data_IF_548570884748
#
_entry.id   IF_548570884748
#
_cell.length_a   1.000
_cell.length_b   1.000
_cell.length_c   1.000
_cell.angle_alpha   90.00
_cell.angle_beta   90.00
_cell.angle_gamma   90.00
#
_symmetry.space_group_name_H-M   'P 1'
#
loop_
_entity.id
_entity.type
_entity.pdbx_description
1 polymer ?
#
# COMPACT_ATOMS: atom_id res chain seq x y z
N UNK A 1 30.94 10.72 -10.86
CA UNK A 1 30.69 10.58 -10.93
C UNK A 1 29.66 10.41 -11.02
N UNK A 2 29.34 10.20 -11.26
CA UNK A 2 28.89 10.29 -12.00
C UNK A 2 27.85 9.81 -11.92
N UNK A 3 27.41 9.23 -11.86
CA UNK A 3 26.61 9.22 -12.05
C UNK A 3 26.14 8.87 -12.59
N UNK A 4 25.74 8.95 -12.41
CA UNK A 4 25.34 8.64 -12.96
C UNK A 4 24.22 8.16 -13.18
N UNK A 5 23.85 8.86 -13.90
CA UNK A 5 23.03 8.99 -14.26
C UNK A 5 22.42 7.98 -13.80
N UNK A 6 21.93 8.61 -13.96
CA UNK A 6 20.71 8.17 -14.26
C UNK A 6 20.08 7.39 -13.98
N UNK A 7 20.53 7.27 -14.12
CA UNK A 7 19.74 6.16 -14.29
C UNK A 7 18.39 5.79 -14.09
N UNK A 8 17.95 5.81 -13.77
CA UNK A 8 17.41 5.53 -13.43
C UNK A 8 17.19 4.69 -12.73
N UNK A 9 16.86 4.24 -12.55
CA UNK A 9 16.48 3.59 -12.51
C UNK A 9 15.69 3.05 -11.80
N UNK A 10 15.91 2.01 -12.61
CA UNK A 10 14.59 1.37 -12.03
C UNK A 10 14.89 1.99 -10.63
N UNK A 11 13.69 2.19 -9.96
CA UNK A 11 13.73 2.41 -8.56
C UNK A 11 14.09 1.24 -7.83
N UNK A 12 15.01 1.29 -7.39
CA UNK A 12 14.56 -0.29 -5.85
C UNK A 12 13.80 -0.88 -5.82
N UNK A 13 13.35 -2.24 -6.20
CA UNK A 13 12.22 -2.33 -5.47
C UNK A 13 12.46 -3.31 -4.44
N UNK A 14 11.37 -3.13 -2.99
CA UNK A 14 12.03 -3.58 -1.89
C UNK A 14 11.78 -4.96 -2.09
N UNK A 15 12.58 -5.79 -1.29
CA UNK A 15 12.70 -7.00 -0.80
C UNK A 15 11.54 -7.69 -0.17
N UNK A 16 10.91 -7.30 0.84
CA UNK A 16 9.78 -7.52 1.61
C UNK A 16 9.23 -6.80 2.06
N UNK A 17 8.04 -7.11 2.06
CA UNK A 17 6.46 -6.30 2.44
C UNK A 17 6.93 -5.80 3.60
N UNK A 18 7.15 -4.87 4.42
CA UNK A 18 7.39 -3.83 5.45
C UNK A 18 6.20 -3.61 6.40
N UNK A 19 5.57 -3.78 7.45
CA UNK A 19 3.99 -2.95 8.21
C UNK A 19 4.55 -2.22 9.31
N UNK A 20 4.29 -0.92 9.37
CA UNK A 20 4.44 -0.04 10.21
C UNK A 20 3.44 0.61 11.00
N UNK A 21 3.13 0.54 12.28
CA UNK A 21 1.87 1.16 12.84
C UNK A 21 2.22 2.40 12.67
N UNK A 22 1.08 3.21 12.74
CA UNK A 22 1.21 4.14 13.08
C UNK A 22 0.78 4.67 14.01
N UNK A 23 -0.94 3.84 14.11
CA UNK A 23 -1.60 4.27 15.28
C UNK A 23 -2.17 2.67 15.42
N UNK A 24 -1.84 1.78 16.55
CA UNK A 24 -2.85 1.03 16.75
C UNK A 24 -4.17 1.26 17.44
N UNK A 25 -5.33 0.45 16.83
CA UNK A 25 -6.99 0.76 17.37
C UNK A 25 -7.39 -0.47 17.95
N UNK A 26 -8.77 0.14 18.88
CA UNK A 26 -8.94 -0.68 20.00
C UNK A 26 -10.10 -1.29 19.41
N UNK A 27 -11.14 -1.45 18.20
CA UNK A 27 -11.92 -1.90 17.92
C UNK A 27 -12.24 -3.55 16.79
N UNK A 28 -12.40 -4.30 16.20
CA UNK A 28 -12.83 -5.28 15.77
C UNK A 28 -11.18 -5.54 15.12
N UNK A 29 -11.13 -6.78 14.94
CA UNK A 29 -9.73 -7.15 13.94
C UNK A 29 -10.17 -7.43 12.82
N UNK A 30 -9.37 -7.07 11.76
CA UNK A 30 -9.52 -7.45 10.44
C UNK A 30 -8.72 -8.85 10.38
N UNK A 31 -9.56 -9.73 9.75
CA UNK A 31 -9.57 -11.26 9.65
C UNK A 31 -9.95 -11.88 8.39
N UNK A 32 -9.22 -12.96 7.91
CA UNK A 32 -9.34 -13.26 6.61
C UNK A 32 -11.02 -13.61 6.53
N UNK A 33 -11.37 -13.65 5.41
CA UNK A 33 -13.05 -14.10 4.96
C UNK A 33 -13.97 -12.95 5.62
N UNK A 34 -12.93 -11.89 6.20
CA UNK A 34 -13.81 -10.70 6.90
C UNK A 34 -14.38 -9.17 5.72
N UNK A 35 -15.74 -8.83 5.89
CA UNK A 35 -15.42 -7.69 5.15
C UNK A 35 -14.54 -6.75 5.85
N UNK A 36 -13.96 -5.32 5.06
CA UNK A 36 -12.80 -4.57 6.18
C UNK A 36 -13.76 -3.50 4.71
N UNK A 37 -13.41 -2.35 5.46
CA UNK A 37 -13.58 -0.62 4.93
C UNK A 37 -12.04 -0.24 5.57
N UNK A 38 -12.00 0.45 4.45
CA UNK A 38 -10.61 1.50 4.37
C UNK A 38 -10.62 2.51 3.83
N UNK A 39 -10.09 3.33 4.37
CA UNK A 39 -9.18 4.54 3.96
C UNK A 39 -8.01 4.36 3.00
N UNK A 40 -7.21 4.97 2.27
CA UNK A 40 -6.12 4.76 2.02
C UNK A 40 -5.66 5.72 1.02
N UNK A 41 -4.43 6.34 1.13
CA UNK A 41 -3.62 6.97 0.13
C UNK A 41 -2.06 6.03 -0.49
N UNK A 42 -1.83 6.16 -1.52
CA UNK A 42 -1.07 5.45 -1.65
C UNK A 42 0.37 6.28 -2.89
N UNK A 43 1.55 5.75 -2.94
CA UNK A 43 2.50 6.31 -3.54
C UNK A 43 3.39 5.54 -4.17
N UNK A 44 3.91 5.56 -5.32
CA UNK A 44 5.31 5.10 -5.53
C UNK A 44 5.95 5.42 -4.64
N UNK A 45 6.86 4.27 -4.35
CA UNK A 45 7.99 4.17 -3.56
C UNK A 45 9.08 4.78 -4.28
N UNK A 46 9.94 5.69 -3.34
CA UNK A 46 11.00 6.74 -3.86
C UNK A 46 11.96 6.52 -2.73
N UNK A 47 13.11 6.15 -2.53
CA UNK A 47 13.59 5.89 -1.72
C UNK A 47 14.38 7.21 -1.41
N UNK A 48 14.84 7.79 -2.28
CA UNK A 48 15.50 9.10 -2.14
C UNK A 48 14.00 10.36 -2.27
N UNK A 49 12.87 10.20 -2.06
CA UNK A 49 11.98 11.15 -1.75
C UNK A 49 11.37 10.94 0.25
N UNK A 50 11.17 12.05 0.39
CA UNK A 50 10.82 12.49 2.15
C UNK A 50 9.64 11.04 1.97
N UNK A 51 9.91 11.26 2.99
CA UNK A 51 9.14 9.44 3.71
C UNK A 51 8.93 8.33 2.63
N UNK A 52 9.56 8.38 1.72
CA UNK A 52 9.76 7.80 0.71
C UNK A 52 8.13 8.03 -0.10
N UNK A 53 7.91 8.56 0.00
CA UNK A 53 6.08 9.04 -0.92
C UNK A 53 7.11 9.62 -2.43
N UNK A 54 7.05 8.59 -3.11
CA UNK A 54 6.94 9.40 -4.65
C UNK A 54 5.70 9.88 -5.11
N UNK A 55 5.60 9.64 -6.47
CA UNK A 55 4.21 10.36 -6.85
C UNK A 55 3.17 9.69 -6.36
N UNK A 56 1.92 10.48 -6.01
CA UNK A 56 0.93 9.96 -5.28
C UNK A 56 0.30 9.34 -6.64
N UNK A 57 -0.76 7.76 -6.34
CA UNK A 57 -1.32 6.95 -7.93
C UNK A 57 -2.41 6.69 -6.99
N UNK A 58 -3.31 6.95 -5.77
CA UNK A 58 -4.28 6.85 -5.74
C UNK A 58 -4.75 7.52 -4.59
N UNK A 59 -6.14 7.83 -3.86
CA UNK A 59 -6.74 8.14 -2.97
C UNK A 59 -8.29 8.03 -2.43
N UNK A 60 -8.52 6.84 -1.37
CA UNK A 60 -9.85 7.21 -1.12
C UNK A 60 -10.57 8.18 -0.83
N UNK A 61 -9.82 9.16 0.10
CA UNK A 61 -9.86 9.99 0.63
C UNK A 61 -9.85 11.40 -0.04
N UNK A 62 -9.81 11.75 -1.58
CA UNK A 62 -9.59 12.37 -1.85
C UNK A 62 -11.23 11.94 -2.72
N UNK A 63 -11.15 10.93 -3.34
CA UNK A 63 -12.71 10.72 -3.95
C UNK A 63 -13.53 10.78 -3.03
N UNK A 64 -13.37 11.22 -1.44
CA UNK A 64 -14.54 11.28 -0.89
C UNK A 64 -15.15 10.16 -0.34
N UNK A 65 -14.67 8.83 -0.52
CA UNK A 65 -15.69 7.75 -0.22
C UNK A 65 -14.35 6.49 0.07
N UNK A 66 -14.53 5.46 1.20
CA UNK A 66 -13.32 4.70 1.56
C UNK A 66 -14.28 3.39 0.33
N UNK A 67 -12.85 2.57 0.81
CA UNK A 67 -13.80 1.32 -0.12
C UNK A 67 -14.08 -0.05 0.97
N UNK A 68 -14.63 -0.90 0.25
CA UNK A 68 -15.06 -2.09 1.13
C UNK A 68 -14.52 -3.29 0.25
N UNK A 69 -13.83 -4.56 0.84
CA UNK A 69 -13.52 -5.64 0.32
C UNK A 69 -13.43 -6.83 1.41
N UNK A 70 -13.64 -8.11 1.12
CA UNK A 70 -13.65 -9.54 1.64
C UNK A 70 -11.60 -9.84 1.34
N UNK A 71 -10.95 -9.54 2.85
CA UNK A 71 -10.17 -10.11 3.25
C UNK A 71 -9.31 -11.48 3.15
N UNK A 72 -8.06 -11.27 2.18
CA UNK A 72 -7.67 -13.03 2.27
C UNK A 72 -8.24 -13.44 0.75
N UNK A 73 -9.02 -12.85 -0.23
CA UNK A 73 -9.07 -13.14 -1.11
C UNK A 73 -8.95 -13.30 -2.36
N UNK A 74 -7.99 -12.25 -2.83
CA UNK A 74 -7.15 -11.90 -3.57
C UNK A 74 -7.96 -10.39 -4.75
N UNK A 75 -9.05 -10.00 -3.56
CA UNK A 75 -10.00 -8.85 -4.14
C UNK A 75 -8.99 -7.88 -4.68
N UNK A 76 -7.76 -7.77 -3.74
CA UNK A 76 -7.26 -6.41 -3.88
C UNK A 76 -5.26 -7.42 -3.99
N UNK A 77 -4.61 -6.30 -4.43
CA UNK A 77 -3.02 -6.63 -4.41
C UNK A 77 -2.52 -7.42 -2.82
N UNK A 78 -1.85 -8.54 -2.96
CA UNK A 78 -1.26 -9.28 -2.39
C UNK A 78 -0.71 -8.66 -0.76
N UNK A 79 0.12 -7.00 -0.71
CA UNK A 79 0.44 -6.78 -0.16
C UNK A 79 -0.70 -5.99 1.07
N UNK A 80 -1.81 -5.71 0.42
CA UNK A 80 -2.94 -5.38 1.10
C UNK A 80 -3.51 -6.17 1.78
N UNK A 81 -3.85 -7.64 1.47
CA UNK A 81 -4.55 -8.62 1.81
C UNK A 81 -3.44 -9.53 3.23
N UNK A 82 -2.06 -9.26 2.87
CA UNK A 82 -1.04 -9.61 4.20
C UNK A 82 -1.21 -8.57 5.14
N UNK A 83 -1.09 -7.11 4.37
CA UNK A 83 -0.68 -6.25 5.55
C UNK A 83 -1.64 -5.61 6.91
N UNK A 84 -3.04 -5.08 5.99
CA UNK A 84 -4.17 -5.50 6.62
C UNK A 84 -4.39 -6.40 7.86
N UNK A 85 -3.90 -7.06 7.57
CA UNK A 85 -4.49 -8.63 8.81
C UNK A 85 -4.08 -8.13 9.76
N UNK A 86 -4.60 -8.40 10.95
CA UNK A 86 -4.65 -8.18 12.11
C UNK A 86 -4.59 -6.88 12.70
N UNK A 87 -4.75 -5.74 11.53
CA UNK A 87 -5.51 -4.22 12.03
C UNK A 87 -6.61 -4.35 12.49
N UNK A 88 -6.24 -3.54 13.68
CA UNK A 88 -8.01 -3.14 14.41
C UNK A 88 -8.48 -2.18 13.88
N UNK A 89 -10.07 -1.99 13.88
CA UNK A 89 -10.61 -0.10 13.47
C UNK A 89 -10.31 0.81 14.30
N UNK A 90 -9.77 1.15 13.59
CA UNK A 90 -9.47 3.06 14.52
C UNK A 90 -7.98 3.17 14.06
N UNK A 91 -7.34 2.05 13.61
CA UNK A 91 -6.09 1.90 13.76
C UNK A 91 -5.62 2.16 12.25
N UNK A 92 -4.11 3.09 12.12
CA UNK A 92 -3.18 3.20 11.13
C UNK A 92 -2.25 2.74 10.75
N UNK A 93 -1.85 2.09 9.33
CA UNK A 93 -1.24 1.27 9.12
C UNK A 93 -0.45 1.92 7.89
N UNK A 94 1.16 2.10 8.03
CA UNK A 94 1.96 2.12 6.58
C UNK A 94 2.67 0.88 5.78
N UNK A 95 2.29 0.21 4.70
CA UNK A 95 2.58 -0.62 3.95
C UNK A 95 3.65 -0.12 3.26
N UNK A 96 4.71 -0.82 3.24
CA UNK A 96 5.62 -0.93 1.62
C UNK A 96 6.04 -2.30 1.45
N UNK A 97 5.53 -2.04 -0.09
CA UNK A 97 5.08 -3.28 -1.07
C UNK A 97 6.15 -3.57 -1.71
N UNK A 98 6.63 -4.41 -2.13
CA UNK A 98 7.67 -4.61 -3.36
C UNK A 98 6.52 -5.08 -4.85
N UNK A 99 7.18 -5.05 -5.37
CA UNK A 99 6.01 -5.29 -7.03
C UNK A 99 5.53 -6.50 -6.93
N UNK A 100 6.63 -7.94 -6.23
CA UNK A 100 5.76 -8.37 -6.44
C UNK A 100 4.35 -8.90 -5.81
N UNK A 101 4.39 -8.23 -4.78
CA UNK A 101 2.79 -8.55 -3.91
C UNK A 101 2.01 -6.93 -4.38
N UNK A 102 2.20 -6.58 -5.29
CA UNK A 102 1.41 -5.18 -6.01
C UNK A 102 1.37 -6.07 -7.41
N UNK A 103 1.60 -5.10 -8.07
CA UNK A 103 1.53 -5.36 -9.82
C UNK A 103 2.74 -6.17 -11.10
N UNK A 104 3.84 -6.04 -9.98
CA UNK A 104 4.62 -7.30 -10.52
C UNK A 104 5.19 -6.56 -11.84
N UNK A 105 5.41 -7.05 -12.87
CA UNK A 105 5.74 -6.37 -13.92
C UNK A 105 5.19 -5.43 -14.54
N UNK A 106 3.73 -5.90 -14.51
CA UNK A 106 2.41 -4.59 -14.91
C UNK A 106 2.98 -3.39 -15.18
N UNK A 107 2.60 -2.82 -15.74
CA UNK A 107 2.09 -1.18 -16.10
C UNK A 107 0.66 -0.91 -15.52
N UNK A 108 0.31 -0.16 -14.61
CA UNK A 108 -0.63 -0.03 -14.67
C UNK A 108 -1.24 1.77 -14.48
N UNK A 109 -1.64 1.63 -16.34
CA UNK A 109 -2.23 2.88 -16.94
C UNK A 109 -0.62 4.20 -16.25
N UNK A 110 -0.82 4.92 -16.60
CA UNK A 110 0.55 6.34 -16.79
C UNK A 110 0.73 6.25 -15.44
N UNK A 111 0.65 5.55 -14.06
CA UNK A 111 0.88 6.03 -13.19
C UNK A 111 1.78 5.02 -12.21
N UNK A 112 1.51 3.99 -12.40
CA UNK A 112 2.59 2.70 -11.96
C UNK A 112 3.60 1.96 -12.97
N UNK A 113 4.47 2.21 -12.99
CA UNK A 113 5.82 1.71 -14.20
C UNK A 113 5.64 0.49 -13.65
N UNK A 114 6.05 -0.58 -14.73
CA UNK A 114 6.74 -2.36 -14.21
C UNK A 114 7.34 -2.46 -12.63
N UNK A 115 7.40 -2.95 -12.05
CA UNK A 115 8.12 -3.62 -11.27
C UNK A 115 8.61 -2.59 -10.06
N UNK A 116 7.15 -1.48 -9.90
CA UNK A 116 6.95 -0.45 -8.98
C UNK A 116 6.98 -1.47 -7.47
N UNK A 117 7.53 -0.51 -6.89
CA UNK A 117 6.83 -0.96 -5.11
C UNK A 117 6.78 0.38 -4.47
N UNK A 118 5.66 0.36 -3.90
CA UNK A 118 4.51 1.31 -3.38
C UNK A 118 4.36 1.31 -2.53
N UNK A 119 4.04 2.51 -1.57
CA UNK A 119 3.76 2.67 -0.15
C UNK A 119 2.36 3.18 -0.13
N UNK A 120 1.58 3.14 1.11
CA UNK A 120 0.03 2.90 1.23
C UNK A 120 -0.07 3.60 2.55
N UNK A 121 -0.74 4.73 3.20
CA UNK A 121 -1.00 4.77 4.12
C UNK A 121 -2.55 4.28 4.50
N UNK A 122 -2.91 3.45 5.59
CA UNK A 122 -4.45 2.61 5.19
C UNK A 122 -4.82 3.04 6.76
N UNK A 123 -5.74 3.70 7.03
CA UNK A 123 -6.92 3.37 8.19
C UNK A 123 -7.67 2.37 8.26
N UNK A 124 -8.01 1.69 9.31
CA UNK A 124 -9.32 0.85 9.23
C UNK A 124 -10.06 1.44 9.89
N UNK A 125 -11.52 1.43 8.62
CA UNK A 125 -12.80 2.29 9.11
C UNK A 125 -13.68 1.02 9.89
N UNK A 126 -13.82 0.07 9.63
CA UNK A 126 -15.33 -1.25 9.74
C UNK A 126 -14.66 -2.29 9.50
N UNK A 127 -15.00 -3.50 10.16
CA UNK A 127 -14.90 -4.52 10.12
C UNK A 127 -16.30 -5.37 9.77
N UNK A 128 -16.94 -5.76 9.01
CA UNK A 128 -18.09 -6.54 8.97
C UNK A 128 -17.99 -8.34 9.34
#
# INVERSE_FOLDING_TARGET
MAGVAGTVVAADDLKALQIIDQQVGTGAVARDGREVVVNYTGWLYDESAPDHHGNKIDSSLERGEPISFTLGEGKVIAGWDQGIKDMRVGGRRTLLIPSRLAYRGRRIGKLVPPHASLIFDIQLVAVH
#
